data_IF_025074918315
#
_entry.id   IF_025074918315
#
_cell.length_a   1.000
_cell.length_b   1.000
_cell.length_c   1.000
_cell.angle_alpha   90.00
_cell.angle_beta   90.00
_cell.angle_gamma   90.00
#
_symmetry.space_group_name_H-M   'P 1'
#
loop_
_entity.id
_entity.type
_entity.pdbx_description
1 polymer ?
#
# COMPACT_ATOMS: atom_id res chain seq x y z
N UNK A 1 12.60 -40.30 33.68
CA UNK A 1 13.90 -39.45 33.52
C UNK A 1 14.60 -39.85 32.28
N UNK A 2 14.55 -38.83 31.65
CA UNK A 2 15.05 -37.55 31.64
C UNK A 2 14.17 -36.39 31.37
N UNK A 3 13.73 -35.31 32.34
CA UNK A 3 13.22 -34.04 31.47
C UNK A 3 14.42 -33.19 31.39
N UNK A 4 14.62 -32.31 30.65
CA UNK A 4 15.02 -30.84 30.71
C UNK A 4 14.20 -30.31 29.38
N UNK A 5 13.12 -29.29 30.05
CA UNK A 5 11.83 -28.33 28.86
C UNK A 5 13.11 -26.93 28.93
N UNK A 6 11.82 -26.24 28.15
CA UNK A 6 12.10 -25.09 27.59
C UNK A 6 13.46 -24.45 26.34
N UNK A 7 12.79 -24.47 25.05
CA UNK A 7 13.60 -23.22 24.35
C UNK A 7 12.62 -22.91 23.45
N UNK A 8 11.75 -21.72 23.56
CA UNK A 8 10.51 -21.10 22.92
C UNK A 8 11.22 -20.62 21.48
N UNK A 9 10.86 -21.57 20.35
CA UNK A 9 11.09 -20.94 18.46
C UNK A 9 9.63 -20.56 18.50
N UNK A 10 9.43 -19.16 18.80
CA UNK A 10 9.09 -18.79 18.02
C UNK A 10 9.32 -18.39 16.37
N UNK A 11 9.02 -19.50 15.36
CA UNK A 11 9.19 -19.48 14.23
C UNK A 11 8.14 -17.96 13.71
N UNK A 12 8.96 -17.35 12.74
CA UNK A 12 8.00 -16.12 12.30
C UNK A 12 6.71 -16.63 11.40
N UNK A 13 5.74 -16.27 11.62
CA UNK A 13 4.65 -16.38 10.85
C UNK A 13 5.02 -15.16 9.24
N UNK A 14 6.03 -15.77 8.02
CA UNK A 14 6.31 -15.09 7.24
C UNK A 14 4.85 -15.93 5.92
N UNK A 15 3.73 -14.97 5.81
CA UNK A 15 3.11 -15.18 4.93
C UNK A 15 4.04 -14.91 3.75
N UNK A 16 3.95 -15.87 3.00
CA UNK A 16 4.62 -15.25 1.37
C UNK A 16 3.64 -15.05 0.64
N UNK A 17 3.65 -13.21 -0.11
CA UNK A 17 2.89 -12.96 -0.43
C UNK A 17 2.51 -13.79 -1.86
N UNK A 18 0.95 -14.59 -2.16
CA UNK A 18 1.07 -15.52 -3.55
C UNK A 18 1.15 -14.63 -4.16
N UNK A 19 2.44 -14.63 -5.51
CA UNK A 19 2.23 -13.66 -6.90
C UNK A 19 1.11 -13.72 -7.15
N UNK A 20 -0.01 -12.81 -6.70
CA UNK A 20 -0.97 -12.08 -8.03
C UNK A 20 -0.26 -12.45 -9.64
N UNK A 21 -1.14 -12.43 -10.80
CA UNK A 21 -1.27 -12.08 -12.03
C UNK A 21 -0.48 -10.97 -11.92
N UNK A 22 0.28 -10.26 -12.26
CA UNK A 22 1.02 -8.84 -12.33
C UNK A 22 -0.07 -7.55 -12.96
N UNK A 23 -1.43 -7.60 -11.81
CA UNK A 23 -1.83 -6.41 -13.01
C UNK A 23 -1.29 -5.15 -11.87
N UNK A 24 -0.74 -3.93 -12.70
CA UNK A 24 -0.50 -3.10 -11.89
C UNK A 24 -1.23 -2.34 -11.20
N UNK A 25 -0.28 -2.26 -10.17
CA UNK A 25 -0.84 -2.38 -8.80
C UNK A 25 -1.86 -0.83 -8.55
N UNK A 26 -2.68 -1.04 -7.87
CA UNK A 26 -4.06 0.39 -7.71
C UNK A 26 -3.68 0.37 -6.20
N UNK A 27 -3.12 2.05 -6.01
CA UNK A 27 -3.06 2.87 -4.77
C UNK A 27 -4.49 3.93 -4.98
N UNK A 28 -4.49 3.89 -3.04
CA UNK A 28 -5.64 4.35 -2.72
C UNK A 28 -4.83 5.84 -1.51
N UNK A 29 -5.05 6.57 -2.37
CA UNK A 29 -4.53 7.83 -0.95
C UNK A 29 -6.23 8.36 -0.02
N UNK A 30 -5.49 8.26 1.25
CA UNK A 30 -6.26 9.36 2.44
C UNK A 30 -5.45 10.25 2.97
N UNK A 31 -6.62 11.32 3.04
CA UNK A 31 -5.96 12.63 3.36
C UNK A 31 -4.91 13.62 2.34
N UNK A 32 -5.41 13.86 1.07
CA UNK A 32 -4.63 14.56 0.11
C UNK A 32 -3.82 16.01 0.48
N UNK A 33 -2.74 15.77 0.65
CA UNK A 33 -2.59 17.18 0.90
C UNK A 33 -0.79 16.67 0.06
N UNK A 34 0.45 17.83 0.27
CA UNK A 34 1.71 18.04 -0.34
C UNK A 34 2.32 16.81 -1.00
N UNK A 35 2.13 16.22 0.04
CA UNK A 35 2.84 14.62 0.01
C UNK A 35 2.04 13.99 -1.31
N UNK A 36 1.19 13.87 -1.36
CA UNK A 36 -0.29 12.96 -2.31
C UNK A 36 -0.22 13.15 -3.20
N UNK A 37 -0.22 14.54 -3.21
CA UNK A 37 0.45 15.36 -5.16
C UNK A 37 1.95 14.98 -5.45
N UNK A 38 3.49 14.75 -4.75
CA UNK A 38 4.23 14.48 -4.94
C UNK A 38 4.12 13.14 -5.34
N UNK A 39 4.11 11.77 -4.77
CA UNK A 39 3.33 10.79 -5.01
C UNK A 39 2.82 10.24 -5.85
N UNK A 40 1.74 11.26 -6.38
CA UNK A 40 0.89 10.69 -7.81
C UNK A 40 1.56 11.36 -8.72
N UNK A 41 2.40 12.61 -9.10
CA UNK A 41 3.48 12.30 -9.75
C UNK A 41 4.59 12.06 -10.25
N UNK A 42 5.22 10.79 -8.65
CA UNK A 42 5.77 9.69 -9.37
C UNK A 42 5.15 8.15 -9.31
N UNK A 43 4.43 7.94 -9.72
CA UNK A 43 3.00 6.73 -9.85
C UNK A 43 3.41 6.54 -11.44
N UNK A 44 3.18 6.90 -12.43
CA UNK A 44 3.43 7.08 -13.62
C UNK A 44 4.87 5.81 -14.12
N UNK A 45 5.87 6.59 -13.59
CA UNK A 45 7.25 6.63 -12.96
C UNK A 45 7.87 5.66 -12.52
N UNK A 46 6.89 4.47 -11.91
CA UNK A 46 7.16 3.46 -11.21
C UNK A 46 7.40 2.38 -12.29
N UNK A 47 8.21 1.57 -12.40
CA UNK A 47 8.37 0.42 -12.66
C UNK A 47 7.25 -0.54 -12.75
N UNK A 48 6.06 -0.78 -12.31
CA UNK A 48 5.19 -1.66 -12.17
C UNK A 48 3.27 -0.87 -12.71
N UNK A 49 3.60 0.21 -13.95
CA UNK A 49 2.56 0.60 -14.48
C UNK A 49 1.59 0.84 -13.12
N UNK A 50 2.35 1.32 -11.77
CA UNK A 50 1.14 2.01 -11.08
C UNK A 50 -0.03 3.08 -11.28
N UNK A 51 -1.41 3.08 -10.90
CA UNK A 51 -1.95 4.10 -10.95
C UNK A 51 -2.84 3.87 -9.65
N UNK A 52 -3.50 5.35 -9.50
CA UNK A 52 -4.48 5.37 -8.50
C UNK A 52 -5.51 5.23 -9.00
N UNK A 53 -6.06 4.40 -7.59
CA UNK A 53 -7.57 3.64 -8.06
C UNK A 53 -8.43 4.68 -6.70
N UNK A 54 -8.19 5.29 -6.25
CA UNK A 54 -9.00 5.94 -5.33
C UNK A 54 -8.59 6.78 -4.32
N UNK A 55 -9.37 8.29 -3.51
CA UNK A 55 -8.93 9.25 -3.05
C UNK A 55 -10.06 9.45 -2.10
N UNK A 56 -9.44 9.41 -0.70
CA UNK A 56 -10.80 9.87 0.86
C UNK A 56 -9.92 10.89 1.18
N UNK A 57 -10.67 11.39 2.29
CA UNK A 57 -10.81 12.65 2.68
C UNK A 57 -11.47 13.03 3.59
N UNK A 58 -11.22 13.67 4.58
CA UNK A 58 -12.59 14.11 6.04
C UNK A 58 -13.42 15.25 5.08
N UNK A 59 -12.76 15.76 3.81
CA UNK A 59 -13.28 16.51 2.89
C UNK A 59 -13.35 16.17 1.36
N UNK A 60 -14.64 15.99 0.98
CA UNK A 60 -15.32 15.18 0.31
C UNK A 60 -14.60 16.21 -1.33
N UNK A 61 -14.61 17.30 -1.22
CA UNK A 61 -14.82 18.08 -2.10
C UNK A 61 -12.39 18.00 -2.31
N UNK A 62 -11.99 18.14 -1.38
CA UNK A 62 -10.47 17.90 -1.34
C UNK A 62 -10.25 16.35 -2.27
N UNK A 63 -10.96 15.65 -2.22
CA UNK A 63 -10.56 14.13 -2.25
C UNK A 63 -11.24 14.60 -3.74
N UNK A 64 -12.01 14.75 -4.18
CA UNK A 64 -12.67 15.14 -5.65
C UNK A 64 -11.55 15.99 -6.39
N UNK A 65 -10.91 16.60 -6.01
CA UNK A 65 -9.92 17.85 -6.68
C UNK A 65 -9.08 16.86 -6.75
N UNK A 66 -8.43 16.34 -5.92
CA UNK A 66 -7.36 15.38 -5.96
C UNK A 66 -7.44 13.95 -7.36
N UNK A 67 -8.44 13.69 -7.56
CA UNK A 67 -8.78 12.12 -7.65
C UNK A 67 -9.24 13.00 -9.25
N UNK A 68 -9.37 14.19 -9.76
CA UNK A 68 -9.31 15.25 -10.84
C UNK A 68 -7.93 15.03 -11.50
N UNK A 69 -6.95 15.13 -10.69
CA UNK A 69 -5.56 15.62 -11.12
C UNK A 69 -4.92 13.87 -11.57
N UNK A 70 -5.21 12.90 -11.60
CA UNK A 70 -4.89 11.80 -11.66
C UNK A 70 -4.84 10.96 -12.77
#
# INVERSE_FOLDING_TARGET
MNVHADDAAKGPTMTDPTPTTQTAPGWAVLGPGSIARRFLSQLPASERDARLVAAGSSSAERAGAFAAEA
#
